data_IF_644205526319
#
_entry.id   IF_644205526319
#
_cell.length_a   1.000
_cell.length_b   1.000
_cell.length_c   1.000
_cell.angle_alpha   90.00
_cell.angle_beta   90.00
_cell.angle_gamma   90.00
#
_symmetry.space_group_name_H-M   'P 1'
#
loop_
_entity.id
_entity.type
_entity.pdbx_description
1 polymer ?
#
# COMPACT_ATOMS: atom_id res chain seq x y z
N UNK A 1 32.46 11.68 0.29
CA UNK A 1 31.86 11.06 0.68
C UNK A 1 30.84 10.35 0.05
N UNK A 2 30.66 9.68 -0.06
CA UNK A 2 29.65 8.98 -0.51
C UNK A 2 28.30 8.93 0.11
N UNK A 3 27.15 9.28 -0.68
CA UNK A 3 25.86 9.36 -0.66
C UNK A 3 25.38 8.45 0.60
N UNK A 4 24.55 8.67 1.38
CA UNK A 4 24.34 7.36 2.36
C UNK A 4 22.84 6.74 1.66
N UNK A 5 22.99 5.38 1.55
CA UNK A 5 22.02 4.95 0.82
C UNK A 5 20.93 3.98 1.54
N UNK A 6 19.62 4.93 1.82
CA UNK A 6 18.64 4.77 2.61
C UNK A 6 17.71 3.88 1.84
N UNK A 7 17.31 2.77 2.81
CA UNK A 7 15.87 1.65 2.43
C UNK A 7 15.24 2.25 4.05
N UNK A 8 13.61 2.36 3.48
CA UNK A 8 12.40 2.61 3.92
C UNK A 8 11.45 1.65 3.77
N UNK A 9 11.66 1.06 4.77
CA UNK A 9 9.93 -0.54 4.90
C UNK A 9 8.49 -0.38 5.50
N UNK A 10 7.69 0.86 5.21
CA UNK A 10 6.25 0.70 5.99
C UNK A 10 5.45 0.18 5.70
N UNK A 11 4.71 0.16 6.38
CA UNK A 11 3.11 0.43 6.29
C UNK A 11 2.34 1.15 5.63
N UNK A 12 2.15 1.44 4.58
CA UNK A 12 1.63 3.14 3.97
C UNK A 12 0.18 3.09 3.90
N UNK A 13 -0.12 4.46 5.01
CA UNK A 13 -1.65 4.68 5.47
C UNK A 13 -2.25 4.66 4.20
N UNK A 14 -1.81 5.03 3.09
CA UNK A 14 -2.49 5.63 2.14
C UNK A 14 -2.94 4.46 1.08
N UNK A 15 -2.31 3.81 0.89
CA UNK A 15 -2.13 2.47 0.01
C UNK A 15 -3.07 1.61 0.62
N UNK A 16 -2.59 1.20 1.87
CA UNK A 16 -4.25 0.82 2.71
C UNK A 16 -5.19 0.81 2.70
N UNK A 17 -5.19 2.31 3.22
CA UNK A 17 -6.79 2.81 2.58
C UNK A 17 -7.54 2.91 1.20
N UNK A 18 -6.55 3.03 0.46
CA UNK A 18 -7.24 2.71 -1.19
C UNK A 18 -7.92 1.30 -1.28
N UNK A 19 -6.85 0.26 -0.50
CA UNK A 19 -7.23 -1.15 -0.82
C UNK A 19 -8.33 -1.21 0.05
N UNK A 20 -8.26 -0.45 1.63
CA UNK A 20 -9.38 -0.82 2.72
C UNK A 20 -10.87 -0.78 1.60
N UNK A 21 -11.09 0.38 0.70
CA UNK A 21 -12.11 1.39 0.52
C UNK A 21 -12.23 0.17 -1.11
N UNK A 22 -11.61 -0.23 -1.49
CA UNK A 22 -11.52 -1.48 -2.62
C UNK A 22 -12.03 -2.35 -2.31
N UNK A 23 -12.03 -2.85 -0.91
CA UNK A 23 -12.20 -4.39 -0.48
C UNK A 23 -13.63 -3.99 -0.17
N UNK A 24 -13.80 -3.31 0.76
CA UNK A 24 -15.11 -2.74 1.02
C UNK A 24 -16.20 -2.80 0.26
N UNK A 25 -15.77 -1.91 -1.23
CA UNK A 25 -16.69 -2.43 -2.36
C UNK A 25 -16.95 -3.57 -3.41
N UNK A 26 -15.93 -4.15 -2.94
CA UNK A 26 -16.25 -5.86 -3.64
C UNK A 26 -16.99 -6.64 -2.66
N UNK A 27 -17.36 -6.22 -1.34
CA UNK A 27 -18.26 -7.36 -0.46
C UNK A 27 -17.51 -8.86 -0.42
N UNK A 28 -16.51 -8.94 -0.63
CA UNK A 28 -15.98 -10.21 -0.30
C UNK A 28 -15.67 -10.88 0.82
N UNK A 29 -16.04 -11.71 1.34
CA UNK A 29 -15.78 -12.85 2.74
C UNK A 29 -14.78 -12.92 3.35
N UNK A 30 -13.58 -13.25 2.24
CA UNK A 30 -12.65 -13.52 2.53
C UNK A 30 -11.52 -11.91 2.75
N UNK A 31 -12.18 -11.03 2.09
CA UNK A 31 -10.92 -9.85 2.17
C UNK A 31 -11.53 -8.81 3.43
N UNK A 32 -10.48 -8.37 3.79
CA UNK A 32 -11.03 -7.24 4.84
C UNK A 32 -10.83 -5.99 4.64
N UNK A 33 -12.09 -5.07 4.83
CA UNK A 33 -12.72 -5.00 5.05
C UNK A 33 -13.98 -6.07 4.61
N UNK A 34 -15.22 -6.58 5.35
CA UNK A 34 -16.12 -7.21 4.75
C UNK A 34 -17.28 -6.74 5.89
N UNK A 35 -18.07 -5.41 5.73
CA UNK A 35 -18.69 -5.00 6.27
C UNK A 35 -20.68 -5.32 5.52
N UNK A 36 -20.97 -6.16 6.20
CA UNK A 36 -22.55 -6.88 5.49
C UNK A 36 -23.18 -5.42 5.68
N UNK A 37 -24.25 -5.29 4.51
CA UNK A 37 -25.45 -3.89 4.24
C UNK A 37 -24.36 -2.46 3.75
N UNK A 38 -23.16 -2.60 3.25
CA UNK A 38 -22.78 -1.63 2.63
C UNK A 38 -22.94 -0.14 3.74
N UNK A 39 -22.77 0.14 4.57
CA UNK A 39 -22.43 1.10 5.36
C UNK A 39 -22.81 2.66 4.76
N UNK A 40 -21.61 2.59 3.88
CA UNK A 40 -20.89 3.75 2.83
C UNK A 40 -21.52 3.97 1.23
N UNK A 41 -21.63 5.18 0.97
CA UNK A 41 -22.16 5.38 -0.12
C UNK A 41 -21.00 5.59 -1.27
N UNK A 42 -19.89 4.78 -1.88
CA UNK A 42 -19.51 5.02 -2.98
C UNK A 42 -19.27 5.13 -4.30
N UNK A 43 -18.96 5.73 -4.72
CA UNK A 43 -19.09 6.45 -6.43
C UNK A 43 -19.59 4.73 -6.90
N UNK A 44 -20.21 4.95 -8.21
CA UNK A 44 -20.12 3.53 -8.81
C UNK A 44 -19.54 2.62 -9.18
N UNK A 45 -19.65 1.51 -9.03
CA UNK A 45 -17.89 0.90 -9.64
C UNK A 45 -17.29 1.00 -10.83
N UNK A 46 -18.15 1.22 -11.83
CA UNK A 46 -17.82 2.15 -13.30
C UNK A 46 -16.67 2.81 -13.16
N UNK A 47 -16.85 3.96 -11.89
CA UNK A 47 -16.19 5.26 -11.84
C UNK A 47 -15.00 4.89 -10.49
N UNK A 48 -15.95 4.38 -9.60
CA UNK A 48 -14.71 3.61 -8.31
C UNK A 48 -13.67 3.24 -9.20
N UNK A 49 -13.67 2.35 -9.56
CA UNK A 49 -12.35 1.41 -9.77
C UNK A 49 -10.89 1.92 -10.81
N UNK A 50 -11.59 2.69 -11.49
CA UNK A 50 -10.74 4.12 -12.34
C UNK A 50 -10.27 5.12 -11.55
N UNK A 51 -10.81 5.51 -10.52
CA UNK A 51 -10.38 6.19 -9.48
C UNK A 51 -9.73 5.71 -8.34
N UNK A 52 -9.80 4.83 -7.81
CA UNK A 52 -8.91 4.21 -6.90
C UNK A 52 -7.39 3.68 -7.92
N UNK A 53 -7.40 3.35 -8.62
CA UNK A 53 -6.31 3.08 -9.82
C UNK A 53 -5.40 5.08 -10.14
N UNK A 54 -6.19 5.35 -10.67
CA UNK A 54 -5.57 7.11 -10.60
C UNK A 54 -4.99 7.54 -9.51
N UNK A 55 -5.85 7.02 -8.63
CA UNK A 55 -5.67 7.69 -6.92
C UNK A 55 -4.20 7.10 -6.35
N UNK A 56 -4.18 5.83 -6.73
CA UNK A 56 -3.21 5.02 -6.42
C UNK A 56 -1.80 5.29 -6.68
N UNK A 57 -1.89 5.46 -8.24
CA UNK A 57 -0.82 5.54 -8.45
C UNK A 57 -0.09 7.34 -8.54
N UNK A 58 -1.04 8.51 -8.56
CA UNK A 58 -0.82 9.65 -7.78
C UNK A 58 -0.45 9.61 -6.37
N UNK A 59 -0.73 8.60 -5.69
CA UNK A 59 -0.02 8.38 -3.82
C UNK A 59 1.14 8.23 -4.13
N UNK A 60 1.43 7.02 -4.91
CA UNK A 60 2.74 6.27 -5.26
C UNK A 60 4.00 6.97 -5.95
N UNK A 61 3.05 8.06 -6.84
CA UNK A 61 4.52 8.81 -7.52
C UNK A 61 5.17 10.15 -6.33
N UNK A 62 4.19 10.81 -5.22
CA UNK A 62 4.59 11.38 -4.45
C UNK A 62 4.89 10.86 -3.12
N UNK A 63 6.74 10.82 -3.18
CA UNK A 63 7.52 10.43 -2.41
C UNK A 63 7.18 10.26 -0.56
N UNK A 64 6.33 11.71 -0.38
CA UNK A 64 6.04 12.10 0.79
C UNK A 64 3.99 11.64 1.59
N UNK A 65 3.37 11.12 0.51
CA UNK A 65 1.83 10.91 0.50
C UNK A 65 1.83 9.47 1.19
N UNK A 66 2.51 8.38 0.44
CA UNK A 66 2.59 6.79 1.47
C UNK A 66 2.26 6.77 2.71
N UNK A 67 3.72 7.69 3.16
CA UNK A 67 3.72 7.64 4.89
C UNK A 67 3.14 8.36 5.77
N UNK A 68 2.40 9.49 4.86
CA UNK A 68 1.88 10.53 5.54
C UNK A 68 0.13 9.72 5.78
N UNK A 69 0.08 10.41 7.24
CA UNK A 69 -1.45 10.03 7.83
C UNK A 69 -2.64 10.55 7.55
N UNK A 70 -3.29 10.29 6.85
CA UNK A 70 -4.78 10.33 6.29
C UNK A 70 -4.98 11.64 6.24
N UNK A 71 -4.95 11.89 7.52
CA UNK A 71 -6.11 13.35 7.78
C UNK A 71 -5.27 14.25 7.03
N UNK A 72 -3.85 14.49 6.62
CA UNK A 72 -3.05 15.54 5.67
C UNK A 72 -3.39 15.76 4.59
N UNK A 73 -4.48 14.31 4.26
CA UNK A 73 -4.04 14.17 2.63
C UNK A 73 -5.87 13.54 2.18
N UNK A 74 -6.50 14.02 3.24
CA UNK A 74 -7.78 13.52 3.33
C UNK A 74 -9.04 13.88 1.60
N UNK A 75 -8.67 15.30 2.04
CA UNK A 75 -9.57 15.53 0.40
C UNK A 75 -8.82 14.73 -0.86
N UNK A 76 -8.07 14.43 -0.94
CA UNK A 76 -7.53 13.52 -1.90
C UNK A 76 -8.41 11.98 -2.20
N UNK A 77 -8.68 11.49 -1.31
CA UNK A 77 -9.73 10.49 -1.11
C UNK A 77 -11.21 10.86 -1.11
N UNK A 78 -11.38 12.18 -1.32
CA UNK A 78 -12.57 12.51 -0.75
C UNK A 78 -13.90 12.21 -2.31
N UNK A 79 -13.23 12.28 -3.09
CA UNK A 79 -13.88 11.95 -4.38
C UNK A 79 -14.42 10.33 -4.57
N UNK A 80 -13.54 9.26 -3.66
CA UNK A 80 -13.97 7.76 -3.74
C UNK A 80 -15.68 7.72 -3.08
N UNK A 81 -16.24 9.05 -2.16
CA UNK A 81 -17.22 9.00 -1.99
C UNK A 81 -18.77 9.87 -2.13
N UNK A 82 -19.95 9.35 -2.28
CA UNK A 82 -20.71 9.84 -2.86
C UNK A 82 -21.48 11.19 -1.48
N UNK A 83 -21.02 10.99 -0.58
CA UNK A 83 -21.32 12.22 0.39
C UNK A 83 -20.54 12.16 1.57
N UNK A 84 -20.10 13.34 2.46
CA UNK A 84 -18.97 13.17 3.34
C UNK A 84 -19.65 12.15 4.57
N UNK A 85 -20.28 12.10 5.03
CA UNK A 85 -20.96 11.45 6.01
C UNK A 85 -20.46 9.74 6.31
N UNK A 86 -20.46 9.21 4.65
CA UNK A 86 -19.73 7.89 4.25
C UNK A 86 -18.66 8.06 4.34
N UNK A 87 -17.54 9.18 3.66
CA UNK A 87 -16.08 9.32 4.09
C UNK A 87 -15.74 9.06 5.48
N UNK A 88 -16.37 10.53 5.98
CA UNK A 88 -15.91 10.42 7.80
C UNK A 88 -15.81 8.97 8.51
N UNK A 89 -17.03 8.59 8.16
CA UNK A 89 -17.57 7.17 8.93
C UNK A 89 -16.17 6.09 8.17
N UNK A 90 -16.09 5.92 6.88
CA UNK A 90 -15.02 5.10 6.48
C UNK A 90 -13.97 5.16 7.32
N UNK A 91 -13.43 6.89 6.68
CA UNK A 91 -12.16 7.29 7.60
C UNK A 91 -12.07 6.65 9.34
N UNK A 92 -13.22 7.07 9.94
CA UNK A 92 -12.80 6.94 11.56
C UNK A 92 -12.81 5.00 11.84
N UNK A 93 -13.72 4.09 11.09
CA UNK A 93 -14.02 2.31 10.83
C UNK A 93 -11.99 2.44 10.73
N UNK A 94 -12.06 2.80 9.54
CA UNK A 94 -10.68 2.16 8.88
C UNK A 94 -9.17 3.13 10.04
N UNK A 95 -9.13 3.76 10.55
CA UNK A 95 -8.26 4.61 11.62
C UNK A 95 -8.77 3.69 12.88
N UNK A 96 -9.27 2.91 13.37
CA UNK A 96 -9.91 2.44 14.49
C UNK A 96 -9.11 0.62 14.31
N UNK A 97 -9.56 0.37 13.02
CA UNK A 97 -8.53 -0.92 12.88
C UNK A 97 -7.42 -0.76 12.64
N UNK A 98 -7.02 0.56 11.53
CA UNK A 98 -5.07 0.82 11.20
C UNK A 98 -4.88 0.77 12.49
N UNK A 99 -5.03 1.65 13.32
CA UNK A 99 -4.08 1.86 15.03
C UNK A 99 -4.56 0.36 16.06
N UNK A 100 -5.19 -0.45 15.14
CA UNK A 100 -5.04 -1.98 15.94
C UNK A 100 -4.44 -2.44 15.91
N UNK A 101 -3.79 -3.85 17.10
CA UNK A 101 -3.24 -4.82 16.60
C UNK A 101 -3.04 -5.56 15.49
N UNK A 102 -4.20 -5.67 14.83
CA UNK A 102 -4.47 -5.97 13.34
C UNK A 102 -4.77 -5.56 11.99
N UNK A 103 -4.01 -3.86 12.15
CA UNK A 103 -4.01 -3.02 11.28
C UNK A 103 -2.45 -2.78 11.14
N UNK A 104 -1.98 -1.72 11.11
CA UNK A 104 -0.57 -1.62 10.53
C UNK A 104 0.46 -2.19 11.47
N UNK A 105 0.11 -2.80 12.61
CA UNK A 105 1.24 -3.28 13.81
C UNK A 105 1.27 -4.89 13.29
N UNK A 106 0.44 -5.30 12.60
CA UNK A 106 0.51 -6.53 11.88
C UNK A 106 0.97 -6.95 10.76
N UNK A 107 1.37 -5.54 9.88
CA UNK A 107 2.06 -5.69 8.76
C UNK A 107 3.03 -4.70 9.19
N UNK A 108 3.55 -4.50 9.99
CA UNK A 108 5.13 -4.23 10.35
C UNK A 108 5.69 -5.03 11.24
N UNK A 109 5.45 -6.12 12.28
CA UNK A 109 5.46 -7.30 12.80
C UNK A 109 5.53 -8.57 12.11
N UNK A 110 5.41 -8.12 10.57
CA UNK A 110 5.80 -9.50 9.69
C UNK A 110 6.74 -9.43 8.86
N UNK A 111 7.47 -8.25 8.80
CA UNK A 111 8.75 -8.39 8.11
C UNK A 111 9.87 -7.93 9.24
N UNK A 112 10.18 -9.33 9.74
CA UNK A 112 11.36 -9.51 10.85
C UNK A 112 12.89 -9.22 10.45
N UNK A 113 13.68 -9.72 11.28
CA UNK A 113 15.14 -8.74 10.76
C UNK A 113 15.70 -9.56 9.89
N UNK A 114 15.28 -10.77 9.91
CA UNK A 114 15.84 -11.45 8.72
C UNK A 114 15.11 -11.46 7.05
N UNK A 115 14.27 -10.90 7.26
CA UNK A 115 13.28 -10.06 5.94
C UNK A 115 13.98 -8.79 5.74
N UNK A 116 13.64 -8.04 7.03
CA UNK A 116 14.62 -6.98 6.46
C UNK A 116 16.10 -7.14 5.75
N UNK A 117 16.53 -8.32 6.08
CA UNK A 117 18.34 -7.94 6.13
C UNK A 117 17.89 -8.68 5.29
N UNK A 118 17.13 -9.39 4.08
CA UNK A 118 16.59 -9.92 3.20
C UNK A 118 16.79 -8.55 1.57
N UNK A 119 15.69 -7.90 2.37
CA UNK A 119 15.31 -6.59 1.53
C UNK A 119 16.52 -5.41 1.34
N UNK A 120 17.53 -5.30 2.20
CA UNK A 120 18.51 -4.32 2.40
C UNK A 120 19.30 -4.97 1.31
N UNK A 121 19.46 -6.49 1.66
CA UNK A 121 20.54 -7.26 0.40
C UNK A 121 20.37 -6.59 -0.98
N UNK A 122 18.75 -6.76 -1.48
CA UNK A 122 18.50 -6.78 -2.47
C UNK A 122 18.63 -5.37 -2.59
N UNK A 123 18.08 -4.55 -2.04
CA UNK A 123 18.34 -2.74 -1.90
C UNK A 123 19.76 -2.48 -2.54
N UNK A 124 20.60 -3.09 -1.80
CA UNK A 124 22.38 -2.54 -2.37
C UNK A 124 22.44 -3.41 -3.79
N UNK A 125 21.77 -4.31 -4.23
CA UNK A 125 22.10 -4.82 -5.60
C UNK A 125 21.66 -3.56 -6.87
N UNK A 126 20.49 -2.38 -6.18
CA UNK A 126 19.76 -1.41 -7.18
C UNK A 126 20.93 -0.76 -7.56
N UNK A 127 20.95 0.49 -7.83
CA UNK A 127 21.67 1.70 -7.97
C UNK A 127 20.91 2.98 -7.57
N UNK A 128 19.78 2.47 -6.90
CA UNK A 128 19.35 4.08 -5.58
C UNK A 128 19.98 4.24 -4.71
N UNK A 129 19.81 5.50 -4.76
CA UNK A 129 20.49 6.24 -3.22
C UNK A 129 19.25 6.23 -2.84
N UNK A 130 17.64 6.02 -2.48
CA UNK A 130 16.59 5.88 -1.69
C UNK A 130 15.62 5.12 -2.66
N UNK A 131 15.30 3.57 -1.71
CA UNK A 131 13.96 3.37 -1.96
C UNK A 131 12.80 3.09 -0.65
N UNK A 132 12.03 3.01 -0.82
CA UNK A 132 10.66 2.94 -0.05
C UNK A 132 10.04 1.42 -0.16
N UNK A 133 9.97 0.68 0.14
CA UNK A 133 9.04 -0.46 0.41
C UNK A 133 7.24 0.06 1.30
N UNK A 134 6.41 0.06 0.48
CA UNK A 134 5.07 0.29 1.09
C UNK A 134 4.38 -1.10 1.07
N UNK A 135 4.44 -1.60 2.40
CA UNK A 135 3.65 -2.95 2.32
C UNK A 135 2.30 -2.87 2.29
N UNK A 136 1.34 -3.65 1.73
CA UNK A 136 -0.08 -3.99 1.89
C UNK A 136 -0.53 -5.62 2.92
N UNK A 137 -1.51 -4.64 3.61
CA UNK A 137 -2.30 -6.20 4.25
C UNK A 137 -2.79 -7.14 3.83
N UNK A 138 -3.27 -6.63 1.89
CA UNK A 138 -3.87 -7.91 0.98
C UNK A 138 -3.06 -7.68 0.08
N UNK A 139 -3.53 -8.50 -0.66
CA UNK A 139 -2.70 -8.99 -1.73
C UNK A 139 -3.29 -8.28 -3.18
N UNK A 140 -4.53 -7.32 -3.35
CA UNK A 140 -4.43 -6.30 -4.38
C UNK A 140 -3.78 -5.28 -4.18
N UNK A 141 -3.18 -5.43 -5.79
CA UNK A 141 -2.15 -3.59 -6.46
C UNK A 141 -3.25 -3.12 -7.11
N UNK A 142 -4.14 -1.99 -6.77
CA UNK A 142 -4.36 -1.27 -7.39
C UNK A 142 -4.13 -0.30 -8.82
N UNK A 143 -2.66 -1.01 -8.68
CA UNK A 143 -2.37 0.23 -9.59
C UNK A 143 -0.99 -0.01 -10.27
N UNK A 144 -0.04 0.69 -10.61
CA UNK A 144 1.80 0.50 -10.31
C UNK A 144 2.44 -0.05 -9.47
N UNK A 145 3.10 -1.19 -9.72
CA UNK A 145 3.62 -1.69 -8.68
C UNK A 145 4.68 -1.06 -7.84
N UNK A 146 5.32 -0.05 -8.74
CA UNK A 146 6.57 0.47 -8.65
C UNK A 146 6.75 2.15 -8.95
N UNK A 147 7.28 2.87 -8.84
CA UNK A 147 7.08 4.30 -9.07
C UNK A 147 8.31 4.86 -8.72
N UNK A 148 9.51 5.59 -9.57
CA UNK A 148 10.77 6.35 -9.82
C UNK A 148 11.01 5.00 -7.85
N UNK A 149 11.26 5.67 -7.01
CA UNK A 149 12.22 5.49 -5.91
C UNK A 149 10.84 4.71 -4.89
N UNK A 150 9.82 4.45 -4.96
CA UNK A 150 8.77 3.39 -4.20
C UNK A 150 8.22 2.30 -4.79
N UNK A 151 8.79 1.44 -4.28
CA UNK A 151 8.14 0.01 -4.35
C UNK A 151 6.98 -0.74 -3.73
N UNK A 152 6.28 -1.25 -4.23
CA UNK A 152 5.09 -1.90 -3.35
C UNK A 152 5.10 -3.12 -3.42
N UNK A 153 4.85 -3.78 -2.08
CA UNK A 153 4.62 -5.52 -1.67
C UNK A 153 3.59 -5.77 -0.84
N UNK A 154 2.99 -6.72 -0.82
CA UNK A 154 1.93 -7.39 -0.47
C UNK A 154 2.72 -8.28 0.62
N UNK A 155 2.19 -8.27 1.66
CA UNK A 155 2.47 -9.39 3.03
C UNK A 155 2.59 -10.37 2.13
N UNK A 156 1.65 -11.39 1.33
CA UNK A 156 1.78 -12.65 1.11
C UNK A 156 3.55 -12.89 0.44
N UNK A 157 3.38 -11.56 -0.51
CA UNK A 157 5.20 -11.51 -1.31
C UNK A 157 5.94 -11.70 -0.22
N UNK A 158 6.09 -11.68 0.73
CA UNK A 158 6.96 -11.38 1.95
C UNK A 158 7.74 -12.57 2.81
N UNK A 159 5.70 -13.23 2.40
CA UNK A 159 6.57 -14.52 3.19
C UNK A 159 7.10 -15.98 3.10
N UNK A 160 7.61 -15.97 1.56
CA UNK A 160 8.60 -16.60 1.10
C UNK A 160 9.59 -15.99 0.65
N UNK A 161 11.04 -16.28 1.17
CA UNK A 161 12.25 -15.74 0.61
C UNK A 161 12.22 -15.29 -0.77
N UNK A 162 12.18 -16.63 -1.44
CA UNK A 162 12.50 -16.77 -2.63
C UNK A 162 11.42 -16.03 -3.51
N UNK A 163 10.69 -15.80 -3.20
CA UNK A 163 9.37 -15.00 -3.65
C UNK A 163 9.66 -13.79 -3.75
N UNK A 164 9.79 -13.05 -2.13
CA UNK A 164 10.07 -11.96 -2.00
C UNK A 164 11.29 -11.13 -3.03
N UNK A 165 12.27 -12.59 -3.50
CA UNK A 165 13.37 -11.77 -3.71
C UNK A 165 13.48 -12.03 -5.74
N UNK A 166 12.64 -12.50 -5.67
CA UNK A 166 11.90 -12.52 -7.37
C UNK A 166 11.26 -11.36 -7.78
N UNK A 167 9.99 -11.43 -6.42
CA UNK A 167 8.95 -9.79 -7.00
C UNK A 167 9.91 -8.71 -6.93
N UNK A 168 10.65 -8.60 -6.25
CA UNK A 168 11.24 -6.91 -6.46
C UNK A 168 12.42 -7.27 -7.32
N UNK A 169 13.12 -8.24 -7.87
CA UNK A 169 13.80 -8.47 -8.84
C UNK A 169 12.94 -7.64 -10.38
N UNK A 170 12.00 -8.44 -10.32
CA UNK A 170 10.85 -8.12 -11.77
C UNK A 170 10.56 -6.71 -11.40
N UNK A 171 10.15 -6.07 -10.36
CA UNK A 171 9.34 -5.06 -10.40
C UNK A 171 10.93 -3.65 -9.88
N UNK A 172 11.98 -4.28 -10.01
CA UNK A 172 13.34 -3.10 -10.05
C UNK A 172 14.01 -3.38 -11.29
N UNK A 173 13.86 -4.29 -12.05
CA UNK A 173 13.57 -4.45 -13.52
C UNK A 173 15.71 -5.24 -12.87
N UNK A 174 15.72 -5.93 -12.02
CA UNK A 174 17.55 -6.19 -11.53
C UNK A 174 17.62 -7.24 -12.54
N UNK A 175 16.28 -7.73 -13.04
CA UNK A 175 16.42 -9.06 -14.00
C UNK A 175 16.24 -9.01 -15.71
N UNK A 176 17.61 -7.80 -15.74
CA UNK A 176 18.05 -7.53 -17.12
C UNK A 176 17.28 -6.30 -18.02
N UNK A 177 17.52 -5.79 -19.07
CA UNK A 177 19.05 -5.65 -19.82
C UNK A 177 19.28 -7.67 -20.13
N UNK A 178 18.12 -8.27 -21.06
CA UNK A 178 18.44 -8.96 -21.84
C UNK A 178 18.15 -8.50 -23.19
#
# INVERSE_FOLDING_TARGET
MKPERILTVEASHSLNFLLYVHNYAKQEKHCYPYIPGNPWNLQEQSILRPLLQQLWNETLADSTYPSLPIDYQKERFRSLFCDEISFEYCLDTFYSWWGSMAGSMAIERFVDQDSHNSLYTLFLLTNKEHLTINLLYENDILGSPVVDNQLVLTLRETFVREEMITTMQDRLTLNGNK
#
